data_IF_236922003266
#
_entry.id   IF_236922003266
#
_cell.length_a   1.000
_cell.length_b   1.000
_cell.length_c   1.000
_cell.angle_alpha   90.00
_cell.angle_beta   90.00
_cell.angle_gamma   90.00
#
_symmetry.space_group_name_H-M   'P 1'
#
loop_
_entity.id
_entity.type
_entity.pdbx_description
1 polymer ?
#
# COMPACT_ATOMS: atom_id res chain seq x y z
N UNK A 1 -2.70 14.67 -21.40
CA UNK A 1 -1.57 14.26 -21.75
C UNK A 1 -1.22 13.10 -22.56
N UNK A 2 -1.51 13.29 -24.22
CA UNK A 2 -0.82 11.54 -24.78
C UNK A 2 0.49 11.65 -24.20
N UNK A 3 0.66 10.08 -23.97
CA UNK A 3 1.84 9.35 -23.46
C UNK A 3 2.00 8.90 -24.56
N UNK A 4 3.98 8.63 -24.91
CA UNK A 4 4.43 8.10 -26.07
C UNK A 4 4.25 6.93 -25.93
N UNK A 5 2.78 6.63 -26.61
CA UNK A 5 2.72 5.25 -27.39
C UNK A 5 3.75 4.30 -27.55
N UNK A 6 4.82 3.78 -27.40
CA UNK A 6 5.90 3.13 -29.09
C UNK A 6 5.15 2.48 -30.34
N UNK A 7 4.92 3.43 -31.56
CA UNK A 7 3.78 3.14 -32.28
C UNK A 7 5.07 1.77 -32.91
N UNK A 8 4.35 0.54 -33.53
CA UNK A 8 4.79 -0.39 -33.88
C UNK A 8 4.67 0.05 -35.53
N UNK A 9 5.66 0.00 -35.93
CA UNK A 9 5.60 0.59 -37.14
C UNK A 9 5.49 -1.34 -37.93
N UNK A 10 3.97 -1.41 -38.07
CA UNK A 10 3.75 -2.58 -39.19
C UNK A 10 3.90 -2.49 -40.71
N UNK A 11 4.72 -2.29 -41.31
CA UNK A 11 5.66 -2.32 -42.47
C UNK A 11 6.33 -4.20 -42.95
N UNK A 12 5.33 -4.98 -43.20
CA UNK A 12 5.42 -6.12 -43.96
C UNK A 12 6.26 -6.87 -43.99
N UNK A 13 6.42 -8.21 -43.17
CA UNK A 13 7.00 -8.93 -42.28
C UNK A 13 7.61 -9.52 -41.07
N UNK A 14 7.63 -8.54 -40.01
CA UNK A 14 8.66 -8.29 -38.94
C UNK A 14 9.21 -9.38 -38.91
N UNK A 15 10.68 -9.56 -39.30
CA UNK A 15 12.07 -10.10 -37.96
C UNK A 15 11.51 -9.82 -36.87
N UNK A 16 11.26 -10.95 -36.03
CA UNK A 16 10.83 -10.83 -34.87
C UNK A 16 11.81 -10.20 -34.07
N UNK A 17 12.20 -9.04 -32.81
CA UNK A 17 13.91 -9.03 -32.28
C UNK A 17 14.02 -9.90 -31.60
N UNK A 18 15.08 -10.44 -31.82
CA UNK A 18 15.60 -11.76 -30.69
C UNK A 18 15.78 -11.18 -29.11
N UNK A 19 15.37 -10.24 -28.74
CA UNK A 19 15.13 -9.83 -27.40
C UNK A 19 14.08 -8.55 -27.56
N UNK A 20 13.21 -8.86 -26.72
CA UNK A 20 11.90 -7.47 -26.17
C UNK A 20 11.69 -7.84 -24.78
N UNK A 21 12.02 -6.84 -24.14
CA UNK A 21 12.42 -6.40 -22.67
C UNK A 21 11.73 -5.46 -21.86
N UNK A 22 10.97 -4.60 -23.07
CA UNK A 22 10.41 -3.37 -22.69
C UNK A 22 9.97 -3.20 -21.15
N UNK A 23 10.05 -1.99 -20.75
CA UNK A 23 9.32 -1.32 -19.37
C UNK A 23 8.43 -1.01 -19.48
N UNK A 24 6.83 -1.49 -18.56
CA UNK A 24 5.80 -1.22 -18.43
C UNK A 24 5.68 0.60 -18.53
N UNK A 25 5.06 1.24 -19.08
CA UNK A 25 4.99 2.85 -18.84
C UNK A 25 6.02 3.52 -18.56
N UNK A 26 7.25 3.48 -20.11
CA UNK A 26 8.08 4.03 -19.64
C UNK A 26 8.09 5.94 -19.39
N UNK A 27 9.19 6.17 -18.21
CA UNK A 27 8.92 7.62 -18.35
C UNK A 27 10.25 8.30 -19.56
N UNK A 28 10.78 7.56 -19.78
CA UNK A 28 12.33 7.84 -20.89
C UNK A 28 12.58 6.93 -21.59
N UNK A 29 13.16 6.87 -22.77
CA UNK A 29 13.60 5.93 -23.78
C UNK A 29 14.25 6.53 -25.04
N UNK A 30 15.45 5.06 -25.67
CA UNK A 30 15.98 5.57 -26.22
C UNK A 30 16.03 4.52 -27.62
N UNK A 31 15.93 4.48 -28.34
CA UNK A 31 15.73 3.79 -30.04
C UNK A 31 16.43 4.04 -31.00
N UNK A 32 17.23 3.12 -31.00
CA UNK A 32 18.42 3.17 -32.78
C UNK A 32 17.72 2.19 -33.53
N UNK A 33 17.63 2.46 -34.77
CA UNK A 33 17.49 1.80 -36.04
C UNK A 33 18.16 2.07 -37.23
N UNK A 34 18.52 0.87 -37.25
CA UNK A 34 19.63 0.82 -38.77
C UNK A 34 19.17 -0.20 -40.03
N UNK A 35 19.03 0.78 -41.19
CA UNK A 35 18.14 -0.03 -42.27
C UNK A 35 19.07 0.15 -43.51
N UNK A 36 19.69 -1.05 -43.55
CA UNK A 36 20.21 -1.17 -44.56
C UNK A 36 19.57 -2.54 -45.60
N UNK A 37 20.13 -2.74 -46.85
CA UNK A 37 19.56 -3.18 -47.59
C UNK A 37 20.08 -5.14 -47.52
N UNK A 38 20.73 -5.42 -46.46
CA UNK A 38 21.65 -6.60 -45.86
C UNK A 38 21.16 -6.70 -44.28
N UNK A 39 20.98 -5.74 -43.69
CA UNK A 39 20.78 -6.06 -41.99
C UNK A 39 20.15 -5.03 -41.75
N UNK A 40 19.11 -5.17 -40.42
CA UNK A 40 18.47 -4.87 -39.67
C UNK A 40 19.00 -4.73 -38.01
N UNK A 41 19.32 -3.33 -37.28
CA UNK A 41 19.47 -3.49 -36.17
C UNK A 41 18.09 -2.92 -35.51
N UNK A 42 17.88 -3.11 -34.50
CA UNK A 42 16.78 -2.21 -33.57
C UNK A 42 17.26 -2.48 -32.47
N UNK A 43 17.25 -0.91 -31.61
CA UNK A 43 17.89 -1.26 -30.17
C UNK A 43 17.18 -0.38 -29.84
N UNK A 44 16.25 -0.88 -28.25
CA UNK A 44 15.70 -0.39 -27.65
C UNK A 44 15.90 -0.45 -26.11
N UNK A 45 16.25 0.66 -25.40
CA UNK A 45 16.60 1.23 -24.30
C UNK A 45 14.89 2.04 -23.54
N UNK A 46 14.15 1.30 -22.40
CA UNK A 46 13.38 2.08 -21.89
C UNK A 46 13.63 2.22 -20.31
N UNK A 47 13.48 3.23 -19.55
CA UNK A 47 13.59 2.93 -18.53
C UNK A 47 11.94 3.62 -17.83
N UNK A 48 11.99 3.47 -16.61
CA UNK A 48 10.68 4.21 -15.72
C UNK A 48 11.00 4.03 -14.56
N UNK A 49 11.23 5.14 -13.65
CA UNK A 49 10.89 5.28 -12.26
C UNK A 49 9.71 6.51 -11.81
N UNK A 50 9.14 5.80 -10.47
CA UNK A 50 8.30 6.63 -10.11
C UNK A 50 7.75 6.17 -8.56
N UNK A 51 8.12 7.32 -8.10
CA UNK A 51 8.08 7.58 -6.71
C UNK A 51 6.98 8.21 -5.99
N UNK A 52 6.04 7.62 -5.12
CA UNK A 52 4.91 7.89 -4.43
C UNK A 52 5.08 8.09 -3.03
N UNK A 53 4.51 9.14 -2.55
CA UNK A 53 4.43 9.39 -0.97
C UNK A 53 3.09 10.08 -0.70
N UNK A 54 2.46 8.51 0.27
CA UNK A 54 1.69 8.91 1.05
C UNK A 54 1.38 9.14 2.55
N UNK A 55 0.86 9.60 3.07
CA UNK A 55 0.43 10.21 4.62
C UNK A 55 -0.79 10.48 4.90
N UNK A 56 -0.92 9.76 5.76
CA UNK A 56 -2.58 9.03 6.49
C UNK A 56 -2.68 9.94 8.06
N UNK A 57 -3.03 10.98 8.33
CA UNK A 57 -3.27 11.23 9.87
C UNK A 57 -4.66 11.29 10.45
N UNK A 58 -4.95 10.22 11.24
CA UNK A 58 -5.80 10.06 12.11
C UNK A 58 -6.20 10.37 13.48
N UNK A 59 -6.53 11.38 13.90
CA UNK A 59 -7.00 12.01 15.07
C UNK A 59 -8.13 11.73 15.86
N UNK A 60 -8.51 10.55 16.71
CA UNK A 60 -9.72 10.31 17.33
C UNK A 60 -9.67 11.17 19.02
N UNK A 61 -11.00 11.71 19.06
CA UNK A 61 -10.90 12.51 20.56
C UNK A 61 -12.20 12.08 20.98
N UNK A 62 -12.16 11.52 22.65
CA UNK A 62 -13.23 11.22 23.34
C UNK A 62 -13.17 11.80 24.81
N UNK A 63 -14.41 12.29 25.14
CA UNK A 63 -13.87 12.48 26.40
C UNK A 63 -14.85 12.15 27.77
N UNK A 64 -14.41 11.39 28.63
CA UNK A 64 -14.92 10.49 30.03
C UNK A 64 -15.07 10.58 30.95
N UNK A 65 -15.60 9.91 31.84
CA UNK A 65 -15.32 9.94 32.99
C UNK A 65 -14.42 8.85 33.92
N UNK A 66 -13.79 9.56 34.80
CA UNK A 66 -13.12 8.47 35.64
C UNK A 66 -13.34 7.40 35.93
N UNK A 67 -12.63 6.28 35.14
CA UNK A 67 -13.58 4.56 35.64
C UNK A 67 -14.49 4.44 34.79
N UNK A 68 -14.80 5.10 33.67
CA UNK A 68 -15.79 4.78 32.69
C UNK A 68 -15.11 4.88 31.28
N UNK A 69 -15.40 3.76 30.66
CA UNK A 69 -15.27 3.33 29.49
C UNK A 69 -16.17 4.16 28.34
N UNK A 70 -15.64 5.04 27.36
CA UNK A 70 -15.80 5.68 26.07
C UNK A 70 -15.07 4.74 24.85
N UNK A 71 -16.35 5.26 24.06
CA UNK A 71 -16.14 5.01 22.53
C UNK A 71 -15.97 5.72 21.98
N UNK A 72 -15.02 6.11 21.00
CA UNK A 72 -15.84 6.85 19.63
C UNK A 72 -14.87 5.71 18.07
N UNK A 73 -16.08 6.05 17.01
CA UNK A 73 -15.72 5.63 15.90
C UNK A 73 -15.97 6.57 14.95
N UNK A 74 -15.60 6.40 14.18
CA UNK A 74 -15.55 6.69 12.13
C UNK A 74 -15.81 6.34 11.64
N UNK A 75 -16.08 6.10 10.33
CA UNK A 75 -16.21 5.44 9.01
C UNK A 75 -17.35 4.87 8.50
N UNK A 76 -17.29 4.00 7.59
CA UNK A 76 -18.28 3.70 6.91
C UNK A 76 -18.50 1.74 6.45
N UNK A 77 -20.03 1.51 6.88
CA UNK A 77 -20.36 0.09 6.33
C UNK A 77 -20.04 -0.12 4.88
N UNK A 78 -19.51 -1.52 4.72
CA UNK A 78 -18.63 -1.74 3.16
C UNK A 78 -19.85 -3.15 2.99
N UNK A 79 -20.85 -3.25 1.81
CA UNK A 79 -21.49 -4.50 1.31
C UNK A 79 -21.14 -5.35 1.11
N UNK A 80 -21.17 -6.71 1.46
CA UNK A 80 -20.53 -7.82 1.09
C UNK A 80 -20.90 -8.04 0.38
N UNK A 81 -21.16 -8.97 -0.39
CA UNK A 81 -22.12 -9.49 -1.50
C UNK A 81 -22.00 -11.04 -1.66
N UNK A 82 -22.33 -11.90 -0.85
CA UNK A 82 -22.64 -13.40 -0.94
C UNK A 82 -22.90 -14.06 -2.02
N UNK A 83 -22.37 -14.42 -3.18
CA UNK A 83 -23.15 -15.13 -4.08
C UNK A 83 -23.97 -16.83 -3.58
N UNK A 84 -24.93 -16.45 -3.71
CA UNK A 84 -26.40 -17.53 -3.55
C UNK A 84 -25.62 -18.97 -3.95
N UNK A 85 -25.48 -19.93 -2.85
CA UNK A 85 -25.96 -21.14 -3.14
C UNK A 85 -27.16 -22.16 -4.01
N UNK A 86 -27.00 -22.62 -4.76
CA UNK A 86 -28.44 -22.86 -5.31
C UNK A 86 -29.59 -21.99 -6.30
N UNK A 87 -28.92 -21.06 -6.56
CA UNK A 87 -29.87 -19.84 -7.38
C UNK A 87 -31.12 -19.15 -6.74
N UNK A 88 -31.03 -18.84 -5.48
CA UNK A 88 -31.17 -18.28 -4.65
C UNK A 88 -30.92 -16.47 -4.85
N UNK A 89 -31.48 -15.13 -4.42
CA UNK A 89 -30.95 -13.86 -4.70
C UNK A 89 -29.76 -13.79 -3.56
N UNK A 90 -28.60 -12.61 -3.92
CA UNK A 90 -27.58 -12.74 -3.27
C UNK A 90 -27.81 -11.87 -1.73
N UNK A 91 -26.58 -11.98 -1.40
CA UNK A 91 -26.99 -11.63 0.38
C UNK A 91 -25.88 -10.94 0.67
N UNK A 92 -26.64 -9.60 1.13
CA UNK A 92 -25.90 -8.48 1.57
C UNK A 92 -25.63 -8.27 2.70
N UNK A 93 -24.09 -8.89 3.34
CA UNK A 93 -23.63 -8.50 4.54
C UNK A 93 -23.10 -7.09 4.69
N UNK A 94 -23.22 -6.51 5.57
CA UNK A 94 -22.33 -5.11 6.24
C UNK A 94 -21.41 -5.50 6.68
N UNK A 95 -19.90 -5.14 6.32
CA UNK A 95 -18.80 -5.33 7.55
C UNK A 95 -18.34 -3.49 8.17
N UNK A 96 -18.01 -3.17 9.35
CA UNK A 96 -17.67 -2.21 9.65
C UNK A 96 -16.36 -1.86 9.63
N UNK A 97 -15.91 -0.30 8.29
CA UNK A 97 -14.73 -0.09 8.26
C UNK A 97 -14.48 1.22 9.09
N UNK A 98 -13.97 1.52 10.34
CA UNK A 98 -13.80 1.97 11.12
C UNK A 98 -12.89 2.32 11.56
N UNK A 99 -12.21 3.23 12.30
CA UNK A 99 -11.73 4.11 13.12
C UNK A 99 -11.79 4.07 14.50
N UNK A 100 -11.65 3.32 14.85
CA UNK A 100 -12.15 3.13 16.52
C UNK A 100 -11.41 3.37 17.89
N UNK A 101 -11.59 3.97 18.89
CA UNK A 101 -10.81 4.44 19.86
C UNK A 101 -11.35 4.10 21.16
N UNK A 102 -11.52 3.03 21.66
CA UNK A 102 -11.74 2.42 23.08
C UNK A 102 -11.44 2.92 24.26
N UNK A 103 -11.48 3.45 24.99
CA UNK A 103 -10.87 3.73 26.17
C UNK A 103 -11.50 4.20 27.73
N UNK A 104 -10.41 3.07 28.85
CA UNK A 104 -11.14 3.45 30.06
C UNK A 104 -9.55 3.97 30.77
N UNK A 105 -9.92 5.30 31.44
CA UNK A 105 -8.37 5.98 32.39
C UNK A 105 -9.13 5.54 33.86
N UNK A 106 -8.25 6.27 34.48
CA UNK A 106 -7.79 5.95 36.02
C UNK A 106 -6.88 6.70 36.24
N UNK A 107 -7.38 8.35 37.22
CA UNK A 107 -6.54 8.70 37.26
C UNK A 107 -5.92 8.83 39.05
N UNK A 108 -4.80 8.34 39.16
CA UNK A 108 -3.43 7.98 40.42
C UNK A 108 -4.06 9.22 40.72
N UNK A 109 -3.43 9.22 42.68
CA UNK A 109 -3.26 10.45 43.27
C UNK A 109 -2.21 11.41 42.84
N UNK A 110 -1.27 10.67 41.96
CA UNK A 110 -0.21 11.26 41.22
C UNK A 110 0.04 12.42 40.32
N UNK A 111 -1.68 11.92 39.94
CA UNK A 111 -1.76 12.91 38.50
C UNK A 111 -1.47 12.59 36.91
N UNK A 112 -0.93 11.33 37.36
CA UNK A 112 -0.75 10.60 35.92
C UNK A 112 -2.24 9.91 35.70
N UNK A 113 -2.23 9.45 34.49
CA UNK A 113 -3.34 8.42 33.90
C UNK A 113 -2.90 6.97 33.73
N UNK A 114 -3.42 6.06 34.26
CA UNK A 114 -3.39 4.77 33.51
C UNK A 114 -4.67 4.60 32.55
N UNK A 115 -4.23 3.96 31.56
CA UNK A 115 -5.22 3.90 30.38
C UNK A 115 -5.11 2.71 30.21
N UNK A 116 -6.31 1.76 30.26
CA UNK A 116 -6.67 0.38 29.17
C UNK A 116 -7.21 1.05 27.82
N UNK A 117 -6.45 1.22 26.62
CA UNK A 117 -6.77 1.59 25.36
C UNK A 117 -6.68 0.36 24.28
N UNK A 118 -7.94 0.65 23.43
CA UNK A 118 -7.80 -0.10 22.18
C UNK A 118 -8.23 0.53 20.99
N UNK A 119 -7.05 0.37 20.28
CA UNK A 119 -6.94 2.03 18.85
C UNK A 119 -7.17 0.72 17.60
N UNK A 120 -8.32 0.76 16.90
CA UNK A 120 -8.63 -0.22 16.04
C UNK A 120 -8.97 1.13 14.50
N UNK A 121 -7.98 0.55 13.70
CA UNK A 121 -8.15 1.01 11.96
C UNK A 121 -8.10 0.56 11.28
N UNK A 122 -9.72 0.01 10.71
CA UNK A 122 -10.09 -0.70 9.34
C UNK A 122 -10.25 0.09 8.36
N UNK A 123 -9.89 -0.04 7.33
CA UNK A 123 -10.15 0.48 5.55
C UNK A 123 -10.20 -0.33 4.95
N UNK A 124 -10.93 -0.18 3.34
CA UNK A 124 -11.29 -1.16 2.81
C UNK A 124 -10.24 -0.60 1.74
N UNK A 125 -9.83 -2.09 1.24
CA UNK A 125 -8.97 -2.25 0.39
C UNK A 125 -9.64 -2.65 -1.32
N UNK A 126 -9.88 -1.55 -2.19
CA UNK A 126 -10.37 -1.96 -3.80
C UNK A 126 -9.25 -2.32 -4.43
N UNK A 127 -8.35 -2.24 -4.43
CA UNK A 127 -7.20 -2.73 -5.62
C UNK A 127 -7.09 -4.02 -5.27
N UNK A 128 -7.56 -4.75 -4.29
CA UNK A 128 -7.63 -6.14 -3.65
C UNK A 128 -8.90 -6.89 -3.33
N UNK A 129 -9.79 -7.00 -4.88
CA UNK A 129 -11.30 -7.51 -4.60
C UNK A 129 -10.88 -9.08 -4.58
N UNK A 130 -11.81 -9.62 -3.94
CA UNK A 130 -11.91 -11.50 -3.76
C UNK A 130 -13.58 -11.19 -4.43
N UNK A 131 -13.74 -12.01 -5.61
CA UNK A 131 -15.65 -11.92 -5.72
C UNK A 131 -16.23 -10.67 -6.40
N UNK A 132 -15.54 -9.67 -6.39
CA UNK A 132 -16.21 -8.40 -6.17
C UNK A 132 -15.91 -7.67 -5.33
N UNK A 133 -16.05 -8.50 -3.90
CA UNK A 133 -15.66 -7.79 -2.43
C UNK A 133 -14.35 -7.19 -2.07
N UNK A 134 -14.53 -5.90 -1.61
CA UNK A 134 -13.13 -5.45 -1.53
C UNK A 134 -12.71 -6.29 0.15
N UNK A 135 -10.98 -6.53 0.30
CA UNK A 135 -10.76 -7.28 1.17
C UNK A 135 -10.61 -5.53 2.20
N UNK A 136 -10.48 -6.15 3.35
CA UNK A 136 -10.26 -5.38 4.63
C UNK A 136 -8.88 -5.37 5.27
N UNK A 137 -8.56 -4.00 5.14
CA UNK A 137 -6.85 -3.90 5.64
C UNK A 137 -7.05 -3.11 7.41
N UNK A 138 -6.94 -4.30 8.74
CA UNK A 138 -7.18 -4.25 9.98
C UNK A 138 -5.98 -3.81 10.39
N UNK A 139 -5.63 -2.76 11.54
CA UNK A 139 -4.58 -2.35 11.89
C UNK A 139 -5.11 -2.10 13.71
N UNK A 140 -4.57 -2.78 14.17
CA UNK A 140 -5.05 -2.49 16.12
C UNK A 140 -4.11 -2.84 16.96
N UNK A 141 -3.97 -1.53 17.84
CA UNK A 141 -2.99 -2.24 19.16
C UNK A 141 -4.07 -2.05 20.07
N UNK A 142 -4.12 -3.13 21.04
CA UNK A 142 -4.73 -2.62 22.76
C UNK A 142 -3.60 -2.82 23.53
N UNK A 143 -3.16 -2.11 24.46
CA UNK A 143 -2.63 -2.18 25.22
C UNK A 143 -2.68 -1.24 26.89
N UNK A 144 -2.14 -1.28 28.19
CA UNK A 144 -2.44 -0.46 29.02
C UNK A 144 -1.36 0.24 29.63
N UNK A 145 -1.08 1.73 29.54
CA UNK A 145 -0.47 2.36 29.80
C UNK A 145 -0.53 3.60 30.76
N UNK A 146 0.76 3.78 31.71
CA UNK A 146 0.51 5.25 32.28
C UNK A 146 1.17 6.21 31.57
N UNK A 147 0.42 7.23 32.13
CA UNK A 147 1.26 8.57 31.39
C UNK A 147 0.57 10.08 32.15
N UNK A 148 1.30 10.82 32.05
CA UNK A 148 1.27 11.85 32.41
C UNK A 148 0.36 12.86 31.83
N UNK A 149 -0.70 13.71 32.38
CA UNK A 149 -1.25 14.44 32.08
C UNK A 149 -0.27 15.57 30.98
N UNK A 150 -1.71 15.72 29.35
CA UNK A 150 -0.76 16.35 28.46
C UNK A 150 0.19 15.43 28.06
N UNK A 151 1.19 14.48 28.32
CA UNK A 151 1.89 13.80 27.83
C UNK A 151 1.55 12.81 26.78
N UNK A 152 2.89 12.31 25.82
CA UNK A 152 2.14 11.77 24.27
C UNK A 152 2.96 10.38 24.32
N UNK A 153 1.97 9.38 24.85
CA UNK A 153 3.33 8.30 24.28
C UNK A 153 3.17 7.42 23.33
N UNK A 154 4.13 6.47 22.65
CA UNK A 154 3.87 5.61 21.98
C UNK A 154 3.33 4.42 21.93
N UNK A 155 1.97 3.67 21.92
CA UNK A 155 1.32 2.30 22.28
C UNK A 155 1.90 1.57 21.44
N UNK A 156 1.97 1.54 20.42
CA UNK A 156 2.24 0.45 18.94
C UNK A 156 3.01 1.21 18.01
N UNK A 157 2.98 0.41 17.12
CA UNK A 157 3.66 0.59 15.66
C UNK A 157 4.10 -0.80 14.84
N UNK A 158 3.65 -0.59 13.72
CA UNK A 158 4.53 -1.74 12.93
C UNK A 158 5.44 -0.87 11.74
N UNK A 159 6.54 -1.17 11.49
CA UNK A 159 7.07 -1.12 10.34
C UNK A 159 7.40 -2.09 8.78
N UNK A 160 6.87 -2.19 7.65
CA UNK A 160 6.90 -2.80 6.88
C UNK A 160 7.93 -2.57 6.12
N UNK A 161 8.84 -2.97 5.71
CA UNK A 161 10.23 -2.70 4.09
C UNK A 161 9.61 -4.12 3.57
N UNK A 162 9.15 -3.51 2.31
CA UNK A 162 9.26 -5.19 1.22
C UNK A 162 10.14 -4.64 -0.48
N UNK A 163 10.95 -5.50 -0.28
CA UNK A 163 11.84 -5.21 -1.41
C UNK A 163 11.43 -6.39 -2.46
N UNK A 164 11.41 -6.10 -3.69
CA UNK A 164 11.37 -6.86 -4.48
C UNK A 164 12.53 -6.44 -5.92
N UNK A 165 12.76 -7.83 -6.17
CA UNK A 165 13.93 -7.20 -7.37
C UNK A 165 13.63 -8.50 -8.34
N UNK A 166 12.67 -8.36 -9.62
CA UNK A 166 12.24 -9.04 -10.80
C UNK A 166 13.99 -8.92 -12.24
N UNK A 167 13.81 -9.89 -12.05
CA UNK A 167 15.35 -9.64 -13.72
C UNK A 167 14.63 -10.72 -14.69
N UNK A 168 13.97 -10.85 -15.37
CA UNK A 168 13.78 -10.85 -16.65
C UNK A 168 15.10 -10.98 -17.88
N UNK A 169 15.69 -11.67 -17.88
CA UNK A 169 16.77 -12.10 -18.92
C UNK A 169 16.73 -12.84 -20.42
N UNK A 170 17.38 -12.94 -21.07
CA UNK A 170 17.82 -13.62 -22.27
C UNK A 170 18.87 -14.50 -21.77
N UNK A 171 18.25 -15.85 -21.91
CA UNK A 171 19.41 -17.35 -21.88
C UNK A 171 20.61 -17.01 -22.41
N UNK A 172 21.57 -17.23 -21.84
CA UNK A 172 22.80 -17.21 -22.17
C UNK A 172 23.40 -15.45 -21.93
N UNK A 173 22.89 -14.91 -23.31
CA UNK A 173 23.41 -13.78 -23.18
C UNK A 173 22.95 -12.76 -22.12
N UNK A 174 21.84 -12.95 -21.62
CA UNK A 174 21.88 -11.63 -20.27
C UNK A 174 22.92 -11.85 -18.86
N UNK A 175 23.78 -13.19 -18.71
CA UNK A 175 24.36 -14.02 -18.01
C UNK A 175 26.22 -13.00 -18.49
N UNK A 176 26.64 -12.78 -19.71
CA UNK A 176 27.84 -12.32 -20.09
C UNK A 176 27.95 -10.91 -19.45
N UNK A 177 29.30 -10.69 -18.71
CA UNK A 177 29.86 -9.96 -17.57
C UNK A 177 30.29 -9.09 -18.82
N UNK A 178 29.87 -7.40 -18.30
CA UNK A 178 29.81 -6.70 -19.12
C UNK A 178 28.67 -6.18 -19.93
N UNK A 179 28.56 -6.96 -21.21
CA UNK A 179 27.52 -6.88 -22.18
C UNK A 179 25.69 -7.84 -21.56
N UNK A 180 26.42 -8.34 -20.78
CA UNK A 180 24.74 -8.65 -20.36
C UNK A 180 23.64 -7.97 -19.73
N UNK A 181 23.80 -7.01 -19.07
CA UNK A 181 23.09 -5.69 -18.88
C UNK A 181 21.69 -5.63 -19.74
N UNK A 182 22.38 -5.67 -21.36
CA UNK A 182 21.77 -4.98 -22.31
C UNK A 182 21.14 -6.36 -23.10
N UNK A 183 20.64 -7.37 -22.49
CA UNK A 183 20.05 -8.45 -22.38
C UNK A 183 18.72 -9.31 -21.03
N UNK A 184 19.06 -8.21 -20.25
CA UNK A 184 18.50 -8.59 -19.10
C UNK A 184 17.93 -7.06 -18.74
N UNK A 185 16.04 -7.19 -18.23
CA UNK A 185 15.30 -5.97 -17.67
C UNK A 185 15.19 -6.45 -15.78
N UNK A 186 15.82 -5.13 -15.31
CA UNK A 186 16.05 -5.43 -13.95
C UNK A 186 14.96 -4.72 -13.34
N UNK A 187 13.54 -5.04 -13.02
CA UNK A 187 12.68 -4.06 -11.98
C UNK A 187 13.14 -3.99 -9.95
N UNK A 188 13.34 -3.26 -10.00
CA UNK A 188 13.61 -2.75 -8.69
C UNK A 188 12.21 -2.38 -7.78
N UNK A 189 11.89 -2.59 -6.82
CA UNK A 189 10.54 -2.53 -6.50
C UNK A 189 10.18 -1.95 -4.88
N UNK A 190 10.82 -0.71 -4.25
CA UNK A 190 10.78 -0.83 -2.42
C UNK A 190 9.43 -0.22 -1.90
N UNK A 191 9.05 -0.53 -1.25
CA UNK A 191 7.92 -0.46 -0.58
C UNK A 191 8.19 -0.02 1.04
N UNK A 192 7.60 1.04 1.58
CA UNK A 192 7.98 1.20 2.81
C UNK A 192 6.93 1.49 3.36
N UNK A 193 6.26 0.83 4.38
CA UNK A 193 4.95 1.29 5.23
C UNK A 193 5.25 1.46 6.55
N UNK A 194 4.75 2.60 7.46
CA UNK A 194 5.20 2.80 8.47
C UNK A 194 3.72 3.71 9.55
N UNK A 195 3.44 2.59 10.39
CA UNK A 195 1.97 2.89 11.16
C UNK A 195 2.76 3.01 12.82
N UNK A 196 2.73 4.11 13.66
CA UNK A 196 2.60 3.99 14.94
C UNK A 196 1.11 5.09 15.31
N UNK A 197 0.87 4.29 16.77
CA UNK A 197 -0.13 5.28 17.65
C UNK A 197 0.29 5.87 18.77
N UNK A 198 -0.37 6.97 18.54
CA UNK A 198 0.41 7.74 19.76
C UNK A 198 -1.02 8.28 20.43
N UNK A 199 -0.87 8.34 21.76
CA UNK A 199 -1.88 8.90 23.06
C UNK A 199 -1.89 10.11 23.68
N UNK A 200 -2.68 10.99 24.08
CA UNK A 200 -2.09 11.95 24.67
C UNK A 200 -3.27 12.29 25.38
N UNK A 201 -3.32 11.65 26.70
CA UNK A 201 -3.99 12.17 27.52
C UNK A 201 -4.46 13.29 28.10
N UNK A 202 -5.37 13.98 28.46
CA UNK A 202 -5.58 15.42 29.00
C UNK A 202 -6.60 15.12 30.37
N UNK A 203 -6.43 15.43 31.44
CA UNK A 203 -7.38 15.75 32.85
C UNK A 203 -8.20 16.97 32.43
N UNK A 204 -9.69 17.23 32.50
CA UNK A 204 -10.30 18.54 32.37
C UNK A 204 -11.12 18.55 34.07
N UNK A 205 -10.11 19.85 34.65
CA UNK A 205 -10.63 20.03 36.27
C UNK A 205 -11.61 21.55 35.67
N UNK A 206 -12.99 20.83 36.08
CA UNK A 206 -14.26 22.11 36.33
C UNK A 206 -14.70 21.81 37.25
#
# INVERSE_FOLDING_TARGET
MSGLSPKYIAIGNSIPLFSSLPVTSPTSGLSFTNESNNYRIDAILTMAESRGLLKILSRPRVVTQNNIQALVRQGVRVPIVTQAQLGGPPTVTYVDAFLRLTVVPQITSEGTIFLNVDVENTTPDFGRTIQGNPTLITQQATTQVLVTDGGTVVIGGVIQTQNSVNISQVPLLGNIPGVGNLFKRRTVSTANQELIFFITPRIIQT
#
